data_IF_095596191543
#
_entry.id   IF_095596191543
#
_cell.length_a   1.000
_cell.length_b   1.000
_cell.length_c   1.000
_cell.angle_alpha   90.00
_cell.angle_beta   90.00
_cell.angle_gamma   90.00
#
_symmetry.space_group_name_H-M   'P 1'
#
loop_
_entity.id
_entity.type
_entity.pdbx_description
1 polymer ?
#
# COMPACT_ATOMS: atom_id res chain seq x y z
N UNK A 1 9.87 -1.60 -8.58
CA UNK A 1 9.43 -2.12 -7.67
C UNK A 1 7.85 -1.69 -7.53
N UNK A 2 6.96 -2.26 -6.90
CA UNK A 2 5.42 -1.81 -6.54
C UNK A 2 5.49 -1.95 -5.21
N UNK A 3 5.44 -0.95 -4.70
CA UNK A 3 4.87 -0.35 -3.12
C UNK A 3 3.41 -0.77 -3.28
N UNK A 4 2.96 -1.28 -2.04
CA UNK A 4 1.42 -1.11 -1.97
C UNK A 4 0.93 -0.61 -0.49
N UNK A 5 0.39 -0.14 0.19
CA UNK A 5 -0.87 -0.24 1.48
C UNK A 5 -1.38 -1.26 1.00
N UNK A 6 -2.06 -1.32 2.53
CA UNK A 6 -2.63 -2.58 2.86
C UNK A 6 -3.95 -2.25 2.97
N UNK A 7 -4.33 -1.74 4.03
CA UNK A 7 -6.16 -1.02 3.89
C UNK A 7 -6.70 -0.34 2.83
N UNK A 8 -7.36 -0.47 2.09
CA UNK A 8 -7.84 0.32 1.16
C UNK A 8 -7.65 -0.32 -0.20
N UNK A 9 -6.49 -0.93 -0.14
CA UNK A 9 -5.93 -1.35 -1.52
C UNK A 9 -5.25 -2.88 -1.45
N UNK A 10 -5.29 -3.91 -0.73
CA UNK A 10 -5.17 -5.12 -0.48
C UNK A 10 -6.29 -5.75 0.27
N UNK A 11 -6.85 -5.42 1.02
CA UNK A 11 -8.05 -5.76 2.07
C UNK A 11 -9.03 -4.28 1.83
N UNK A 12 -10.77 -4.25 2.59
CA UNK A 12 -11.14 -3.43 2.49
C UNK A 12 -10.76 -2.53 3.91
N UNK A 13 -10.95 -1.28 4.02
CA UNK A 13 -10.41 -0.53 4.91
C UNK A 13 -12.32 -0.18 5.59
N UNK A 14 -11.98 -1.06 6.59
CA UNK A 14 -13.18 -1.19 7.95
C UNK A 14 -14.01 0.04 8.12
N UNK A 15 -13.22 1.40 8.13
CA UNK A 15 -13.63 2.43 8.98
C UNK A 15 -12.48 2.64 10.80
N UNK A 16 -12.32 1.76 11.00
CA UNK A 16 -11.18 1.30 11.80
C UNK A 16 -10.52 0.35 11.48
N UNK A 17 -10.14 -0.79 12.93
CA UNK A 17 -8.73 -1.20 12.32
C UNK A 17 -9.04 -2.74 12.33
N UNK A 18 -8.59 -3.29 11.65
CA UNK A 18 -8.37 -4.90 10.90
C UNK A 18 -7.44 -5.39 12.37
N UNK A 19 -8.02 -5.84 13.16
CA UNK A 19 -7.97 -6.56 14.80
C UNK A 19 -7.46 -8.04 14.73
N UNK A 20 -8.31 -8.96 14.01
CA UNK A 20 -8.10 -10.06 13.87
C UNK A 20 -7.92 -10.89 12.43
N UNK A 21 -7.34 -11.79 12.50
CA UNK A 21 -7.53 -12.46 11.28
C UNK A 21 -8.91 -12.42 10.52
N UNK A 22 -10.11 -12.78 10.66
CA UNK A 22 -11.44 -12.85 10.76
C UNK A 22 -11.72 -11.32 9.98
N UNK A 23 -11.30 -10.51 10.74
CA UNK A 23 -11.60 -9.03 10.08
C UNK A 23 -10.73 -8.75 8.63
N UNK A 24 -10.17 -9.50 8.05
CA UNK A 24 -9.19 -9.12 6.67
C UNK A 24 -9.87 -9.97 5.96
N UNK A 25 -10.73 -8.91 5.03
CA UNK A 25 -11.92 -9.10 3.98
C UNK A 25 -11.06 -8.35 2.73
N UNK A 26 -10.29 -9.41 1.97
CA UNK A 26 -10.05 -8.96 0.27
C UNK A 26 -10.73 -7.92 -0.22
N UNK A 27 -10.62 -6.65 -1.33
CA UNK A 27 -10.65 -6.52 -2.12
C UNK A 27 -11.15 -7.56 -3.08
N UNK A 28 -11.91 -7.48 -4.08
CA UNK A 28 -11.98 -8.22 -4.91
C UNK A 28 -11.26 -8.08 -6.44
N UNK A 29 -10.60 -9.35 -6.20
CA UNK A 29 -9.24 -9.38 -7.37
C UNK A 29 -8.07 -8.52 -6.96
N UNK A 30 -8.12 -8.27 -5.87
CA UNK A 30 -6.53 -7.45 -5.08
C UNK A 30 -5.63 -8.66 -5.08
N UNK A 31 -5.63 -9.80 -4.35
CA UNK A 31 -5.25 -10.63 -4.54
C UNK A 31 -4.74 -11.42 -5.66
N UNK A 32 -5.48 -11.37 -6.40
CA UNK A 32 -4.85 -12.09 -7.84
C UNK A 32 -4.24 -10.86 -8.76
N UNK A 33 -4.34 -9.30 -8.40
CA UNK A 33 -3.91 -8.25 -9.00
C UNK A 33 -2.04 -8.55 -7.96
N UNK A 34 -1.77 -8.65 -7.07
CA UNK A 34 -0.04 -8.72 -6.54
C UNK A 34 0.35 -9.79 -6.93
N UNK A 35 -0.68 -11.50 -7.65
CA UNK A 35 0.27 -12.86 -7.82
C UNK A 35 0.27 -11.79 -9.31
N UNK A 36 -0.23 -11.44 -9.92
CA UNK A 36 -0.15 -11.06 -11.19
C UNK A 36 1.24 -9.62 -11.47
N UNK A 37 1.45 -9.12 -10.85
CA UNK A 37 2.26 -8.14 -10.51
C UNK A 37 3.61 -9.40 -10.31
N UNK A 38 3.87 -9.89 -9.45
CA UNK A 38 4.95 -10.90 -9.26
C UNK A 38 5.04 -11.42 -10.37
N UNK A 39 4.11 -12.35 -11.11
CA UNK A 39 4.38 -12.85 -12.40
C UNK A 39 4.70 -11.48 -13.85
N UNK A 40 4.74 -10.62 -14.05
CA UNK A 40 5.16 -9.67 -14.93
C UNK A 40 6.63 -9.04 -13.94
N UNK A 41 7.33 -9.96 -12.93
CA UNK A 41 8.61 -9.56 -12.91
C UNK A 41 8.92 -8.53 -11.74
N UNK A 42 8.15 -7.90 -11.17
CA UNK A 42 8.10 -6.64 -10.54
C UNK A 42 8.16 -7.28 -8.88
N UNK A 43 9.13 -6.63 -8.34
CA UNK A 43 9.49 -6.70 -6.53
C UNK A 43 7.84 -5.80 -6.01
N UNK A 44 7.65 -6.73 -5.21
CA UNK A 44 5.95 -6.41 -4.27
C UNK A 44 6.81 -5.67 -2.65
N UNK A 45 6.29 -4.95 -2.01
CA UNK A 45 6.69 -4.16 -0.86
C UNK A 45 5.34 -3.76 -0.04
N UNK A 46 5.13 -4.42 0.90
CA UNK A 46 3.69 -3.89 1.45
C UNK A 46 4.56 -2.71 2.23
N UNK A 47 3.65 -1.57 2.63
CA UNK A 47 4.10 -0.57 3.64
C UNK A 47 3.02 -0.22 4.06
N UNK A 48 2.34 0.02 5.71
CA UNK A 48 1.08 0.20 6.40
C UNK A 48 0.99 1.09 7.02
N UNK A 49 0.40 1.99 7.63
CA UNK A 49 0.54 2.44 8.81
C UNK A 49 -0.49 1.36 9.94
N UNK A 50 -0.26 1.19 10.66
CA UNK A 50 -1.07 0.28 11.97
C UNK A 50 -1.45 1.16 13.19
N UNK A 51 -1.93 2.19 13.51
CA UNK A 51 -1.75 3.00 14.01
C UNK A 51 -3.00 2.77 15.18
N UNK A 52 -3.39 1.50 15.96
CA UNK A 52 -4.00 1.12 16.68
C UNK A 52 -3.40 0.38 17.51
N UNK A 53 -2.17 -0.32 17.56
CA UNK A 53 -1.24 -0.66 18.38
C UNK A 53 -0.82 0.95 19.40
N UNK A 54 -0.16 2.11 18.49
CA UNK A 54 0.30 2.98 19.59
C UNK A 54 -1.91 3.47 20.84
N UNK A 55 -2.66 3.02 20.27
CA UNK A 55 -4.10 3.65 20.79
C UNK A 55 -4.15 2.23 21.93
N UNK A 56 -3.66 1.56 21.64
CA UNK A 56 -3.90 0.04 22.57
C UNK A 56 -5.25 -0.76 22.42
N UNK A 57 -5.76 -0.51 20.69
CA UNK A 57 -6.75 -1.04 20.84
C UNK A 57 -6.35 -2.24 19.82
N UNK A 58 -5.17 -2.80 19.52
CA UNK A 58 -4.52 -3.97 19.05
C UNK A 58 -2.84 -4.08 19.65
N UNK A 59 -2.93 -5.57 19.75
CA UNK A 59 -1.27 -5.68 19.60
C UNK A 59 -0.45 -5.54 18.60
N UNK A 60 0.67 -5.75 18.73
CA UNK A 60 1.80 -6.17 17.40
C UNK A 60 1.03 -7.88 17.26
N UNK A 61 0.82 -8.74 18.07
CA UNK A 61 0.92 -9.83 17.75
C UNK A 61 -0.48 -10.49 16.89
N UNK A 62 -1.65 -9.45 16.96
CA UNK A 62 -2.63 -9.28 16.25
C UNK A 62 -2.43 -8.70 15.00
N UNK A 63 -1.50 -8.03 14.75
CA UNK A 63 -1.21 -7.38 13.14
C UNK A 63 0.03 -8.51 12.45
N UNK A 64 0.62 -9.09 13.32
CA UNK A 64 1.74 -10.89 12.93
C UNK A 64 0.35 -11.74 12.30
N UNK A 65 -0.90 -12.15 13.31
CA UNK A 65 -1.77 -12.74 12.73
C UNK A 65 -2.42 -12.04 11.35
N UNK A 66 -3.15 -11.01 11.40
CA UNK A 66 -4.03 -10.57 10.36
C UNK A 66 -2.86 -10.55 9.15
N UNK A 67 -1.30 -10.52 8.86
CA UNK A 67 -0.42 -10.32 7.99
C UNK A 67 -0.16 -12.13 7.93
N UNK A 68 -0.01 -12.93 8.73
CA UNK A 68 -0.40 -14.36 8.33
C UNK A 68 -1.44 -15.10 7.55
N UNK A 69 -2.35 -14.36 8.03
CA UNK A 69 -3.70 -14.27 6.83
C UNK A 69 -3.56 -13.98 5.53
N UNK A 70 -3.18 -12.74 5.35
CA UNK A 70 -2.89 -12.23 4.58
C UNK A 70 -2.11 -12.80 3.40
N UNK A 71 -0.82 -13.50 4.25
CA UNK A 71 -0.05 -14.67 3.35
C UNK A 71 -0.44 -15.57 2.81
N UNK A 72 -1.18 -16.29 3.94
CA UNK A 72 -1.80 -17.50 2.98
C UNK A 72 -2.90 -16.97 1.91
N UNK A 73 -3.47 -16.25 2.26
CA UNK A 73 -4.45 -16.14 0.72
C UNK A 73 -3.60 -15.44 0.10
N UNK A 74 -2.48 -14.74 -0.45
CA UNK A 74 -1.60 -14.57 -1.40
C UNK A 74 -0.73 -15.95 -2.15
N UNK A 75 -0.50 -16.45 -0.94
CA UNK A 75 -0.50 -17.69 -1.84
C UNK A 75 -1.16 -18.54 -2.49
N UNK A 76 -2.43 -18.73 -1.71
CA UNK A 76 -3.68 -19.35 -2.40
C UNK A 76 -3.76 -18.67 -3.88
N UNK A 77 -3.85 -17.23 -3.86
CA UNK A 77 -3.82 -16.44 -5.37
C UNK A 77 -2.90 -16.63 -5.92
N UNK A 78 -1.77 -17.57 -5.87
CA UNK A 78 -0.14 -17.77 -6.52
C UNK A 78 0.66 -16.61 -6.14
N UNK A 79 0.93 -16.08 -5.79
CA UNK A 79 1.94 -14.75 -4.78
C UNK A 79 2.47 -15.72 -3.69
N UNK A 80 3.84 -16.52 -4.42
CA UNK A 80 4.59 -17.27 -3.71
C UNK A 80 5.30 -16.81 -2.58
N UNK A 81 5.66 -15.30 -2.87
CA UNK A 81 6.57 -14.48 -1.92
C UNK A 81 6.04 -13.01 -2.10
N UNK A 82 6.36 -12.20 -1.10
CA UNK A 82 6.94 -10.96 -1.80
C UNK A 82 7.61 -10.51 -0.55
N UNK A 83 8.69 -9.61 -1.32
CA UNK A 83 9.95 -9.02 -0.88
C UNK A 83 10.25 -8.78 0.04
N UNK A 84 9.38 -7.87 1.01
CA UNK A 84 9.22 -7.08 1.98
C UNK A 84 7.91 -6.93 2.72
N UNK A 85 7.48 -6.59 4.13
CA UNK A 85 6.39 -5.94 4.79
C UNK A 85 6.85 -4.89 5.64
N UNK A 86 6.31 -3.64 5.69
CA UNK A 86 7.30 -2.85 7.26
C UNK A 86 5.42 -1.91 7.45
N UNK A 87 5.76 -2.12 9.24
CA UNK A 87 4.50 -1.41 9.23
C UNK A 87 5.22 -0.53 10.41
N UNK A 88 4.42 0.74 10.31
CA UNK A 88 4.19 2.01 11.59
C UNK A 88 3.07 1.28 12.95
N UNK A 89 3.56 1.28 13.76
CA UNK A 89 2.87 1.23 14.90
C UNK A 89 1.92 2.94 15.24
N UNK A 90 1.95 3.79 14.28
CA UNK A 90 1.58 4.87 14.68
C UNK A 90 1.09 5.19 13.85
N UNK A 91 0.02 6.28 13.54
CA UNK A 91 -0.47 7.47 12.61
C UNK A 91 -0.21 8.73 12.86
N UNK A 92 0.42 9.37 13.46
CA UNK A 92 1.28 10.69 14.44
C UNK A 92 2.12 11.06 13.23
N UNK A 93 2.11 12.22 12.79
CA UNK A 93 2.64 13.01 11.90
C UNK A 93 4.04 13.64 11.91
N UNK A 94 4.52 13.49 13.37
CA UNK A 94 5.45 13.21 14.01
C UNK A 94 6.28 12.40 13.74
N UNK A 95 5.87 10.83 13.35
CA UNK A 95 6.62 9.55 13.46
C UNK A 95 6.92 9.82 12.43
N UNK A 96 8.30 9.61 12.80
CA UNK A 96 9.18 9.33 11.36
C UNK A 96 8.48 8.26 10.51
N UNK A 97 8.18 6.89 10.69
CA UNK A 97 8.08 5.51 10.32
C UNK A 97 6.31 5.72 9.49
N UNK A 98 5.72 6.63 10.18
CA UNK A 98 4.03 6.63 9.48
C UNK A 98 4.54 7.34 8.62
N UNK A 99 3.36 6.77 7.13
CA UNK A 99 3.14 7.69 6.15
C UNK A 99 2.68 9.13 6.42
N UNK A 100 2.89 10.03 6.04
CA UNK A 100 3.64 10.20 4.84
C UNK A 100 5.34 10.46 5.16
N UNK A 101 5.72 10.18 6.00
CA UNK A 101 6.71 10.10 6.59
C UNK A 101 7.55 8.86 5.73
N UNK A 102 9.03 8.75 5.44
CA UNK A 102 9.61 8.20 4.66
C UNK A 102 10.28 7.12 5.21
N UNK A 103 10.31 7.20 6.78
CA UNK A 103 11.21 5.62 7.74
C UNK A 103 11.30 4.83 7.10
N UNK A 104 9.93 3.89 6.59
CA UNK A 104 9.68 2.39 6.40
C UNK A 104 10.50 2.65 4.98
N UNK A 105 9.85 2.62 3.99
CA UNK A 105 10.67 3.13 2.37
C UNK A 105 11.88 3.01 2.81
N UNK A 106 12.78 3.92 3.52
CA UNK A 106 14.53 4.02 3.25
C UNK A 106 14.79 2.90 4.28
N UNK A 107 14.54 2.27 5.08
CA UNK A 107 14.43 1.05 5.80
C UNK A 107 14.60 -0.11 5.31
N UNK A 108 13.10 -0.04 3.77
CA UNK A 108 13.05 -1.02 2.97
C UNK A 108 14.44 -1.53 1.97
N UNK A 109 15.08 0.10 1.28
CA UNK A 109 15.89 0.35 0.53
C UNK A 109 17.40 -0.12 1.26
N UNK A 110 17.24 0.27 2.55
CA UNK A 110 18.09 -0.08 3.21
C UNK A 110 18.86 -1.88 3.32
N UNK A 111 17.60 -2.19 3.87
CA UNK A 111 18.02 -3.66 3.88
C UNK A 111 17.76 -4.48 2.90
N UNK A 112 17.31 -3.72 1.50
CA UNK A 112 17.12 -4.93 0.62
C UNK A 112 17.54 -3.64 -0.35
N UNK A 113 19.22 -3.83 -1.30
CA UNK A 113 19.82 -2.59 -1.46
C UNK A 113 19.45 -2.93 -3.41
N UNK A 114 18.45 -4.03 -3.92
CA UNK A 114 17.78 -4.31 -5.20
C UNK A 114 16.42 -3.48 -5.26
N UNK A 115 15.60 -2.80 -4.36
CA UNK A 115 15.18 -2.31 -3.75
C UNK A 115 15.15 -0.66 -4.38
N UNK A 116 14.65 0.15 -5.27
CA UNK A 116 14.59 1.47 -5.78
C UNK A 116 13.38 2.03 -5.94
N UNK A 117 12.68 2.33 -4.96
CA UNK A 117 10.99 3.00 -5.07
C UNK A 117 11.02 4.13 -5.95
N UNK A 118 12.35 4.95 -6.41
CA UNK A 118 12.32 5.59 -7.63
C UNK A 118 12.27 5.37 -8.71
N UNK A 119 12.54 4.04 -8.83
CA UNK A 119 12.19 3.79 -9.83
C UNK A 119 10.87 2.95 -10.22
N UNK A 120 9.74 2.68 -9.51
CA UNK A 120 8.77 2.13 -9.26
C UNK A 120 7.62 2.74 -9.12
N UNK A 121 6.33 1.89 -8.32
CA UNK A 121 5.21 2.85 -8.34
C UNK A 121 5.06 2.71 -6.35
N UNK A 122 4.11 3.29 -6.23
CA UNK A 122 3.48 3.31 -4.63
C UNK A 122 1.91 3.24 -4.56
N UNK A 123 0.91 2.38 -4.66
CA UNK A 123 -0.39 2.16 -4.49
C UNK A 123 -1.00 2.42 -3.12
N UNK A 124 -1.93 3.74 -3.12
CA UNK A 124 -2.42 3.77 -1.67
C UNK A 124 -3.95 4.35 -2.30
N UNK A 125 -4.58 4.38 -0.92
CA UNK A 125 -6.09 5.18 -1.10
C UNK A 125 -5.83 6.58 -0.37
N UNK A 126 -4.46 6.88 0.12
CA UNK A 126 -4.79 8.05 1.23
C UNK A 126 -3.31 9.38 0.55
N UNK A 127 -4.41 10.80 0.76
CA UNK A 127 -2.84 11.39 0.54
C UNK A 127 -1.73 10.99 1.21
N UNK A 128 -1.72 10.56 2.41
CA UNK A 128 -0.29 10.10 2.99
C UNK A 128 0.57 9.31 1.90
N UNK A 129 -0.25 8.28 1.42
CA UNK A 129 0.45 7.66 0.62
C UNK A 129 0.69 8.29 -0.45
N UNK A 130 -0.10 8.85 -1.08
CA UNK A 130 0.52 9.69 -2.48
C UNK A 130 1.93 10.73 -2.19
N UNK A 131 1.88 11.17 -0.97
CA UNK A 131 2.50 12.31 -0.68
C UNK A 131 4.30 11.63 -0.26
N UNK A 132 3.83 10.16 0.56
CA UNK A 132 5.17 9.59 0.88
C UNK A 132 5.57 8.84 -0.63
N UNK A 133 5.05 8.39 -1.59
CA UNK A 133 5.66 8.06 -3.10
C UNK A 133 5.98 9.42 -3.45
N UNK A 134 5.56 10.49 -3.59
CA UNK A 134 6.39 11.84 -4.26
C UNK A 134 7.68 11.75 -3.27
N UNK A 135 7.65 12.03 -2.08
CA UNK A 135 9.19 12.41 -1.24
C UNK A 135 10.02 11.07 -1.85
N UNK A 136 9.69 9.67 -2.17
CA UNK A 136 10.39 8.87 -2.57
C UNK A 136 11.23 8.60 -3.64
N UNK A 137 10.58 9.71 -4.62
CA UNK A 137 10.47 9.81 -6.17
C UNK A 137 9.61 8.34 -7.04
N UNK A 138 8.65 7.79 -6.09
CA UNK A 138 7.97 6.57 -6.75
C UNK A 138 7.20 7.57 -7.29
N UNK A 139 6.39 6.83 -8.38
CA UNK A 139 5.05 7.65 -8.92
C UNK A 139 3.61 6.76 -8.31
N UNK A 140 3.13 7.94 -7.34
CA UNK A 140 1.79 7.76 -6.66
C UNK A 140 0.62 7.49 -7.40
N UNK A 141 0.24 6.18 -7.08
CA UNK A 141 -0.94 5.56 -7.56
C UNK A 141 -2.02 5.75 -6.82
N UNK A 142 -3.37 6.56 -7.16
CA UNK A 142 -4.40 6.45 -6.14
C UNK A 142 -5.36 5.37 -6.46
N UNK A 143 -5.31 4.48 -6.02
CA UNK A 143 -7.10 3.39 -6.17
C UNK A 143 -8.11 4.01 -5.29
N UNK A 144 -9.49 3.46 -6.08
CA UNK A 144 -10.43 4.18 -5.47
C UNK A 144 -11.41 3.88 -4.15
N UNK A 145 -10.56 2.41 -3.92
CA UNK A 145 -11.17 1.27 -2.89
C UNK A 145 -10.98 2.21 -1.52
N UNK A 146 -11.10 1.88 -0.49
CA UNK A 146 -10.89 2.12 0.31
C UNK A 146 -11.82 3.75 0.56
N UNK A 147 -10.52 4.62 1.19
CA UNK A 147 -10.80 6.42 1.17
C UNK A 147 -10.71 7.12 -0.30
N UNK A 148 -10.27 6.06 -1.45
CA UNK A 148 -9.40 6.28 -2.54
C UNK A 148 -10.51 8.04 -3.38
N UNK A 149 -11.81 7.35 -2.83
CA UNK A 149 -12.88 8.67 -3.86
C UNK A 149 -12.76 9.92 -3.01
N UNK A 150 -12.71 9.79 -1.58
CA UNK A 150 -12.80 10.75 -0.92
C UNK A 150 -11.24 11.60 -1.35
N UNK A 151 -9.92 11.01 -1.34
CA UNK A 151 -8.74 11.19 -1.29
C UNK A 151 -8.64 12.57 -3.14
N UNK A 152 -9.56 11.38 -4.22
CA UNK A 152 -9.04 11.89 -5.42
C UNK A 152 -10.34 13.45 -5.56
N UNK A 153 -11.06 13.31 -4.42
CA UNK A 153 -11.84 14.86 -4.44
C UNK A 153 -10.77 15.80 -3.79
N UNK A 154 -10.20 15.18 -2.48
CA UNK A 154 -9.26 16.87 -1.82
C UNK A 154 -7.47 16.71 -2.92
N UNK A 155 -7.41 15.87 -3.57
CA UNK A 155 -6.14 16.31 -5.00
C UNK A 155 -6.97 17.63 -5.73
N UNK A 156 -8.32 17.44 -5.96
CA UNK A 156 -8.64 18.89 -6.67
C UNK A 156 -8.56 20.44 -6.13
N UNK A 157 -8.66 20.18 -4.50
CA UNK A 157 -7.52 21.60 -3.77
C UNK A 157 -6.44 21.71 -4.63
N UNK A 158 -6.61 23.43 -4.75
CA UNK A 158 -5.28 23.98 -5.03
C UNK A 158 -3.71 23.37 -4.24
N UNK A 159 -3.99 23.26 -3.07
CA UNK A 159 -2.97 22.72 -2.23
C UNK A 159 -2.46 21.51 -2.69
N UNK A 160 -3.11 20.40 -3.46
CA UNK A 160 -2.27 19.37 -3.84
C UNK A 160 -2.46 19.30 -5.24
N UNK A 161 -2.35 20.60 -5.87
CA UNK A 161 -2.23 21.01 -7.39
C UNK A 161 -0.83 19.79 -8.12
N UNK A 162 0.42 19.67 -7.29
CA UNK A 162 1.25 19.23 -7.60
C UNK A 162 1.36 17.57 -7.11
N UNK A 163 0.58 17.31 -6.59
CA UNK A 163 0.32 16.13 -6.28
C UNK A 163 -0.32 15.44 -6.97
N UNK A 164 -1.77 15.94 -7.64
CA UNK A 164 -2.84 15.76 -8.65
C UNK A 164 -2.07 15.59 -9.77
N UNK A 165 -1.15 16.17 -10.21
CA UNK A 165 -0.17 16.29 -11.46
C UNK A 165 0.71 15.12 -11.79
N UNK A 166 1.05 14.40 -10.72
CA UNK A 166 1.48 13.28 -10.54
C UNK A 166 1.43 11.70 -10.15
N UNK A 167 0.17 12.14 -9.85
CA UNK A 167 -1.23 10.95 -9.55
C UNK A 167 -1.91 10.25 -10.73
N UNK A 168 -1.33 9.19 -10.95
CA UNK A 168 -2.93 8.32 -11.91
C UNK A 168 -3.47 7.96 -10.55
N UNK A 169 -5.18 7.70 -11.25
CA UNK A 169 -5.99 7.20 -11.07
C UNK A 169 -6.12 5.96 -11.31
N UNK A 170 -6.57 4.63 -10.27
CA UNK A 170 -6.83 3.64 -11.22
C UNK A 170 -8.57 3.14 -10.28
N UNK A 171 -10.00 2.32 -10.34
CA UNK A 171 -10.73 1.92 -9.54
C UNK A 171 -10.37 1.29 -8.47
N UNK A 172 -9.12 0.19 -8.96
CA UNK A 172 -8.65 -0.69 -7.64
C UNK A 172 -7.23 -0.90 -8.08
N UNK A 173 -6.65 -1.79 -7.54
CA UNK A 173 -5.39 -2.26 -7.79
C UNK A 173 -5.45 -3.12 -8.67
N UNK A 174 -6.33 -4.11 -9.00
CA UNK A 174 -6.72 -4.92 -10.55
C UNK A 174 -6.72 -4.22 -11.57
N UNK A 175 -7.04 -2.95 -12.24
CA UNK A 175 -7.61 -1.70 -13.07
C UNK A 175 -6.00 -1.73 -13.19
N UNK A 176 -5.12 -0.92 -12.15
CA UNK A 176 -3.67 -0.60 -12.03
C UNK A 176 -3.10 -1.42 -12.55
N UNK A 177 -2.83 -3.02 -12.50
CA UNK A 177 -2.16 -3.75 -13.07
C UNK A 177 -2.23 -4.57 -14.37
N UNK A 178 -3.54 -4.16 -14.47
CA UNK A 178 -3.66 -4.08 -16.16
C UNK A 178 -3.47 -3.38 -16.88
N UNK A 179 -3.38 -2.07 -16.86
CA UNK A 179 -2.80 -0.99 -16.99
C UNK A 179 -1.02 -1.59 -17.71
N UNK A 180 -0.33 -2.04 -16.65
CA UNK A 180 0.87 -2.64 -16.64
C UNK A 180 1.35 -3.35 -17.91
N UNK A 181 0.25 -4.64 -17.82
CA UNK A 181 0.09 -5.29 -19.01
C UNK A 181 0.39 -5.01 -20.45
N UNK A 182 -0.44 -4.10 -20.58
CA UNK A 182 -0.79 -3.45 -21.88
C UNK A 182 0.67 -2.45 -22.60
N UNK A 183 1.61 -1.87 -21.57
CA UNK A 183 2.81 -1.30 -21.83
C UNK A 183 4.00 -2.23 -21.95
N UNK A 184 4.03 -4.09 -21.43
CA UNK A 184 4.75 -4.41 -21.96
C UNK A 184 4.60 -5.43 -22.98
N UNK A 185 3.18 -5.23 -23.96
CA UNK A 185 3.05 -6.07 -25.13
C UNK A 185 3.54 -4.84 -26.14
#
# INVERSE_FOLDING_TARGET
VIGLDRDGVINKDLGTYVTTPEDFDPIPGSLEAVATIKRLGFQVVIITNQGGIEKGIMSQSDVDKVHQKMFQLLGEAGCKFIEALYYSESNRKDDMYAKPNTGMFKRCEKEHPSIKFSRGYYVGDKISDLKAAMKMNARPILVRTGYGIETEKLLNRFTYKKLKAKTKVFDDLRSFVQSLDTTIS
#
